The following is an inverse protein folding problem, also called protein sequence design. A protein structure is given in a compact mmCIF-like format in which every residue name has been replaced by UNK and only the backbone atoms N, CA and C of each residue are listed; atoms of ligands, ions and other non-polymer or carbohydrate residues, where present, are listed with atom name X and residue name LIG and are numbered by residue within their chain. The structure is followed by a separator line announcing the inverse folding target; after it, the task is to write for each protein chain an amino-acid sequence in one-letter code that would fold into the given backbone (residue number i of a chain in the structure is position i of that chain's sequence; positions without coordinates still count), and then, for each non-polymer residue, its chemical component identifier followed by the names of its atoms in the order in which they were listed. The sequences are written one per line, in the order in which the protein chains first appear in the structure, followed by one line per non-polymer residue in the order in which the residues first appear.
data_IF_253585096631
#
_entry.id   IF_253585096631
#
_cell.length_a   1.000
_cell.length_b   1.000
_cell.length_c   1.000
_cell.angle_alpha   90.00
_cell.angle_beta   90.00
_cell.angle_gamma   90.00
#
_symmetry.space_group_name_H-M   'P 1'
#
loop_
_entity.id
_entity.type
_entity.pdbx_description
1 polymer ?
#
# COMPACT_ATOMS: atom_id res chain seq x y z
N UNK A 1 43.83 -74.55 6.89
CA UNK A 1 42.81 -74.62 7.79
C UNK A 1 41.97 -73.95 8.20
N UNK A 2 42.55 -72.01 7.85
CA UNK A 2 41.71 -71.31 8.15
C UNK A 2 41.06 -70.73 7.15
N UNK A 3 40.86 -70.97 5.95
CA UNK A 3 40.31 -70.29 4.70
C UNK A 3 38.75 -70.26 5.06
N UNK A 4 38.43 -71.57 5.59
CA UNK A 4 36.90 -71.47 5.62
C UNK A 4 36.29 -71.36 6.98
N UNK A 5 36.97 -70.22 7.93
CA UNK A 5 36.49 -69.53 8.92
C UNK A 5 36.29 -68.09 8.73
N UNK A 6 37.11 -67.73 7.77
CA UNK A 6 37.59 -66.46 7.50
C UNK A 6 36.15 -66.08 6.28
N UNK A 7 35.56 -66.93 5.55
CA UNK A 7 34.87 -66.59 4.84
C UNK A 7 33.35 -65.85 5.05
N UNK A 8 33.03 -66.67 6.15
CA UNK A 8 31.61 -65.64 7.01
C UNK A 8 32.13 -64.05 7.53
N UNK A 9 33.20 -64.56 8.02
CA UNK A 9 33.63 -62.90 8.76
C UNK A 9 33.88 -61.96 7.49
N UNK A 10 34.45 -62.28 6.42
CA UNK A 10 34.64 -61.04 4.93
C UNK A 10 33.24 -60.91 4.60
N UNK A 11 32.40 -62.00 4.66
CA UNK A 11 31.07 -61.43 4.21
C UNK A 11 30.13 -60.79 4.94
N UNK A 12 30.27 -60.75 6.20
CA UNK A 12 29.44 -59.76 7.28
C UNK A 12 29.75 -58.52 7.12
N UNK A 13 31.71 -58.60 6.79
CA UNK A 13 31.80 -57.28 6.79
C UNK A 13 31.86 -55.97 5.66
N UNK A 14 31.33 -57.11 4.25
CA UNK A 14 30.71 -56.81 3.10
C UNK A 14 29.74 -56.14 3.62
N UNK A 15 28.65 -57.04 4.42
CA UNK A 15 27.16 -56.44 4.47
C UNK A 15 27.27 -55.46 5.61
N UNK A 16 28.28 -55.13 6.42
CA UNK A 16 27.86 -53.92 7.04
C UNK A 16 28.28 -52.76 6.23
N UNK A 17 29.14 -53.23 5.01
CA UNK A 17 30.09 -51.85 4.49
C UNK A 17 28.53 -51.25 3.40
N UNK A 18 27.54 -52.38 2.98
CA UNK A 18 26.71 -52.04 2.10
C UNK A 18 25.68 -51.14 3.00
N UNK A 19 25.70 -51.27 3.97
CA UNK A 19 24.12 -50.71 5.22
C UNK A 19 24.29 -49.40 5.74
N UNK A 20 25.43 -49.13 5.50
CA UNK A 20 25.83 -47.63 5.34
C UNK A 20 25.72 -46.72 4.21
N UNK A 21 25.02 -47.14 2.99
CA UNK A 21 24.28 -46.66 1.93
C UNK A 21 23.17 -46.38 1.70
N UNK A 22 22.46 -46.12 3.16
CA UNK A 22 21.69 -45.51 3.05
C UNK A 22 20.91 -44.30 3.01
N UNK A 23 20.63 -43.87 2.24
CA UNK A 23 19.58 -41.95 2.49
C UNK A 23 19.55 -41.97 3.83
N UNK A 24 19.98 -40.88 4.51
CA UNK A 24 19.72 -40.79 5.80
C UNK A 24 18.01 -40.11 6.00
N UNK A 25 17.56 -40.78 6.91
CA UNK A 25 15.94 -40.53 7.24
C UNK A 25 15.78 -39.13 7.78
N UNK A 26 16.28 -37.66 7.00
CA UNK A 26 16.01 -36.36 7.18
C UNK A 26 14.47 -36.01 6.58
N UNK A 27 13.43 -37.12 6.52
CA UNK A 27 11.84 -36.79 6.53
C UNK A 27 11.67 -35.51 6.66
N UNK A 28 12.45 -34.45 6.07
CA UNK A 28 12.08 -32.94 5.85
C UNK A 28 11.66 -33.31 4.10
N UNK A 29 10.35 -33.48 3.57
CA UNK A 29 10.07 -33.59 2.04
C UNK A 29 10.72 -32.61 1.31
N UNK A 30 11.59 -32.42 0.90
CA UNK A 30 12.28 -31.02 0.33
C UNK A 30 11.57 -30.87 -0.62
N UNK A 31 10.48 -29.96 -1.41
CA UNK A 31 10.37 -29.99 -2.62
C UNK A 31 11.20 -28.58 -3.41
N UNK A 32 11.51 -28.57 -4.95
CA UNK A 32 11.86 -27.73 -5.77
C UNK A 32 10.64 -26.84 -6.02
N UNK A 33 10.50 -25.62 -6.05
CA UNK A 33 9.93 -24.61 -6.14
C UNK A 33 10.75 -23.28 -6.34
N UNK A 34 9.76 -22.55 -7.31
CA UNK A 34 9.89 -21.18 -7.15
C UNK A 34 8.54 -19.96 -6.47
N UNK A 35 9.51 -18.89 -5.82
CA UNK A 35 8.80 -17.88 -5.13
C UNK A 35 8.46 -16.85 -6.00
N UNK A 36 7.11 -16.95 -6.91
CA UNK A 36 6.55 -15.59 -7.43
C UNK A 36 6.33 -14.48 -6.51
N UNK A 37 6.64 -13.25 -7.26
CA UNK A 37 6.43 -11.93 -6.55
C UNK A 37 5.50 -10.84 -7.79
N UNK A 38 4.65 -10.07 -6.99
CA UNK A 38 4.59 -9.50 -7.98
C UNK A 38 4.62 -8.34 -7.36
N UNK A 39 5.53 -7.02 -8.79
CA UNK A 39 6.04 -5.80 -8.09
C UNK A 39 5.21 -4.73 -8.94
N UNK A 40 4.95 -3.72 -8.19
CA UNK A 40 4.27 -2.65 -8.23
C UNK A 40 5.13 -1.37 -7.90
N UNK A 41 4.62 -0.47 -9.74
CA UNK A 41 5.71 0.86 -9.23
C UNK A 41 4.60 1.44 -8.70
N UNK A 42 5.20 2.30 -7.29
CA UNK A 42 4.58 3.57 -6.57
C UNK A 42 4.88 4.59 -7.43
N UNK A 43 4.19 5.26 -7.72
CA UNK A 43 4.01 6.71 -8.09
C UNK A 43 2.73 7.50 -7.72
N UNK A 44 2.95 9.34 -7.64
CA UNK A 44 2.02 9.85 -7.36
C UNK A 44 1.04 10.06 -8.49
N UNK A 45 -0.20 10.15 -8.49
CA UNK A 45 -1.22 10.68 -9.48
C UNK A 45 -1.07 11.90 -9.82
N UNK A 46 -0.85 12.96 -8.92
CA UNK A 46 -0.19 14.15 -9.24
C UNK A 46 1.17 14.17 -9.39
N UNK A 47 1.49 15.67 -10.63
CA UNK A 47 2.95 16.02 -10.36
C UNK A 47 3.31 17.05 -8.90
N UNK A 48 4.63 16.46 -8.77
CA UNK A 48 5.00 17.39 -8.04
C UNK A 48 6.47 17.78 -7.23
N UNK A 49 7.47 18.63 -7.10
CA UNK A 49 8.58 18.40 -6.50
C UNK A 49 8.71 17.19 -5.21
N UNK A 50 9.26 16.39 -5.07
CA UNK A 50 9.39 15.72 -3.98
C UNK A 50 10.09 16.10 -2.31
N UNK A 51 9.41 16.19 -1.47
CA UNK A 51 10.03 17.18 -0.30
C UNK A 51 10.32 16.31 0.37
N UNK A 52 9.98 14.69 0.65
CA UNK A 52 10.34 13.54 1.68
C UNK A 52 10.78 12.66 1.25
N UNK A 53 11.46 11.59 1.21
CA UNK A 53 10.79 10.42 1.18
C UNK A 53 10.95 9.44 2.65
N UNK A 54 10.25 8.82 2.81
CA UNK A 54 10.22 8.48 4.63
C UNK A 54 10.25 6.53 4.34
N UNK A 55 11.07 6.19 3.39
CA UNK A 55 11.22 4.92 3.28
C UNK A 55 12.74 4.58 3.28
N UNK A 56 13.60 3.40 2.99
CA UNK A 56 14.38 2.56 2.55
C UNK A 56 14.15 1.93 1.96
N UNK A 57 15.47 1.15 1.35
CA UNK A 57 15.28 0.08 0.66
C UNK A 57 14.89 -1.06 1.15
N UNK A 58 14.52 -1.75 0.92
CA UNK A 58 14.56 -3.13 1.37
C UNK A 58 13.53 -3.30 2.87
N UNK A 59 13.23 -1.86 3.34
CA UNK A 59 11.94 -1.44 4.26
C UNK A 59 10.90 -2.64 4.16
N UNK A 60 10.40 -3.39 4.99
CA UNK A 60 8.77 -3.69 5.37
C UNK A 60 8.00 -2.61 5.40
N UNK A 61 7.01 -2.07 4.44
CA UNK A 61 5.76 -1.24 4.40
C UNK A 61 4.42 -1.77 4.77
N UNK A 62 3.45 -1.39 5.43
CA UNK A 62 2.13 -1.79 6.10
C UNK A 62 1.39 -0.70 4.83
N UNK A 63 0.17 -1.45 4.29
CA UNK A 63 -0.93 -0.71 3.34
C UNK A 63 -1.03 0.88 4.18
N UNK A 64 -1.61 1.67 3.75
CA UNK A 64 -1.42 3.08 3.73
C UNK A 64 -0.63 3.69 4.99
N UNK A 65 0.79 3.33 4.83
CA UNK A 65 1.92 3.82 5.36
C UNK A 65 2.50 4.81 4.30
N UNK A 66 2.30 6.26 4.68
CA UNK A 66 3.34 7.41 3.63
C UNK A 66 4.29 6.96 3.16
N UNK A 67 4.84 6.96 2.24
CA UNK A 67 6.08 6.95 1.66
C UNK A 67 7.01 7.46 1.15
N UNK A 68 6.19 8.78 0.82
CA UNK A 68 6.79 10.02 0.39
C UNK A 68 6.13 11.62 0.68
N UNK A 69 6.17 12.51 0.21
CA UNK A 69 5.36 13.39 0.56
C UNK A 69 6.01 14.63 -1.02
N UNK A 70 5.55 15.39 -1.49
CA UNK A 70 5.48 16.25 -2.47
C UNK A 70 4.92 17.72 -1.74
N UNK A 71 5.33 18.59 -2.81
CA UNK A 71 5.01 19.72 -2.58
C UNK A 71 3.61 20.22 -2.40
N UNK A 72 3.14 20.87 -1.87
CA UNK A 72 1.88 21.47 -1.54
C UNK A 72 0.65 22.59 -1.72
N UNK A 73 2.24 23.64 -2.18
CA UNK A 73 1.46 25.12 -1.78
C UNK A 73 0.02 25.52 -2.60
N UNK A 74 0.13 25.02 -3.76
CA UNK A 74 -0.84 25.59 -4.30
C UNK A 74 -2.11 24.73 -3.95
N UNK A 75 -2.15 23.77 -3.85
CA UNK A 75 -3.38 23.19 -3.24
C UNK A 75 -3.77 23.34 -2.19
N UNK A 76 -2.81 23.71 -1.44
CA UNK A 76 -3.44 24.59 0.23
C UNK A 76 -4.16 25.76 0.30
N UNK A 77 -3.15 26.34 -1.01
CA UNK A 77 -3.87 28.04 -1.42
C UNK A 77 -4.97 27.60 -1.82
N UNK A 78 -5.60 26.97 -2.82
CA UNK A 78 -6.68 26.16 -3.21
C UNK A 78 -7.92 26.06 -2.85
N UNK A 79 -7.57 25.16 -1.59
CA UNK A 79 -8.25 24.93 -0.30
C UNK A 79 -8.72 25.72 0.50
N UNK A 80 -7.76 26.77 1.17
CA UNK A 80 -8.21 28.13 1.46
C UNK A 80 -8.97 28.63 0.82
N UNK A 81 -8.66 28.76 -0.04
CA UNK A 81 -9.64 29.73 -0.98
C UNK A 81 -10.68 29.27 -1.25
N UNK A 82 -11.20 27.77 -1.03
CA UNK A 82 -12.33 27.34 -1.50
C UNK A 82 -13.53 27.45 0.24
N UNK A 83 -12.49 27.36 0.92
CA UNK A 83 -13.05 27.52 2.63
C UNK A 83 -13.69 28.93 2.57
N UNK A 84 -12.90 29.82 2.37
CA UNK A 84 -13.06 31.51 2.16
C UNK A 84 -14.58 31.14 1.59
N UNK A 85 -14.52 30.66 0.08
CA UNK A 85 -16.05 31.19 -0.54
C UNK A 85 -17.32 30.39 0.51
N UNK A 86 -16.65 28.84 0.68
CA UNK A 86 -17.67 28.61 1.47
C UNK A 86 -18.46 28.88 2.63
N UNK A 87 -17.37 29.68 3.64
CA UNK A 87 -17.77 30.43 4.22
C UNK A 87 -19.11 31.84 4.34
N UNK A 88 -18.29 32.51 2.96
CA UNK A 88 -18.71 33.50 2.67
C UNK A 88 -20.65 33.07 1.73
N UNK A 89 -20.80 32.04 1.54
CA UNK A 89 -22.15 31.41 0.52
C UNK A 89 -22.76 31.25 1.89
N UNK A 90 -22.13 30.45 2.87
CA UNK A 90 -23.28 30.03 3.84
C UNK A 90 -23.12 31.22 4.90
N UNK A 91 -22.79 32.39 5.65
CA UNK A 91 -23.16 33.57 5.66
C UNK A 91 -24.03 33.94 4.67
N UNK A 92 -24.03 34.11 3.52
CA UNK A 92 -25.23 34.78 2.78
C UNK A 92 -26.74 33.79 2.77
N UNK A 93 -25.98 32.72 2.59
CA UNK A 93 -27.55 31.95 3.15
C UNK A 93 -27.92 32.15 3.94
N UNK A 94 -27.43 32.36 5.36
CA UNK A 94 -27.98 32.76 6.88
C UNK A 94 -28.54 33.94 6.70
N UNK A 95 -28.09 34.84 6.17
CA UNK A 95 -29.13 35.98 5.77
C UNK A 95 -30.26 36.25 5.61
N UNK A 96 -30.02 35.08 4.10
CA UNK A 96 -31.23 35.39 3.43
C UNK A 96 -32.57 34.53 3.66
N UNK A 97 -31.88 33.70 4.50
CA UNK A 97 -33.00 32.45 5.64
C UNK A 97 -33.81 33.39 7.06
N UNK A 98 -33.06 34.96 6.77
CA UNK A 98 -33.51 35.43 8.05
C UNK A 98 -35.14 36.25 7.69
N UNK A 99 -34.95 36.42 6.17
CA UNK A 99 -36.30 36.75 5.89
C UNK A 99 -35.99 37.27 4.42
N UNK A 100 -36.27 36.66 3.42
CA UNK A 100 -36.54 37.32 1.45
C UNK A 100 -37.09 36.51 0.76
N UNK A 101 -37.64 36.99 -0.32
CA UNK A 101 -38.92 36.60 -0.98
C UNK A 101 -38.32 34.96 -2.19
N UNK A 102 -39.10 34.08 -1.99
CA UNK A 102 -38.59 32.86 -2.69
C UNK A 102 -37.59 32.62 -3.93
N UNK A 103 -37.37 33.64 -4.51
CA UNK A 103 -36.70 33.58 -5.63
C UNK A 103 -35.74 33.87 -5.13
N UNK A 104 -35.23 34.57 -3.95
CA UNK A 104 -33.97 35.14 -3.86
C UNK A 104 -32.99 33.86 -2.63
N UNK A 105 -33.78 32.97 -2.55
CA UNK A 105 -33.29 31.71 -1.19
C UNK A 105 -33.12 30.56 -2.32
N UNK A 106 -34.15 30.42 -3.61
CA UNK A 106 -33.59 29.99 -4.58
C UNK A 106 -31.90 30.18 -5.04
N UNK A 107 -31.68 31.17 -5.80
CA UNK A 107 -30.11 31.54 -6.53
C UNK A 107 -29.23 31.43 -5.15
N UNK A 108 -29.44 31.35 -3.99
CA UNK A 108 -28.15 31.00 -3.07
C UNK A 108 -28.34 29.68 -2.67
N UNK A 109 -29.65 28.95 -2.55
CA UNK A 109 -28.96 27.57 -2.96
C UNK A 109 -28.39 26.85 -4.08
N UNK A 110 -28.73 27.56 -5.54
CA UNK A 110 -27.59 26.99 -6.15
C UNK A 110 -26.22 27.37 -6.39
N UNK A 111 -25.93 28.79 -5.87
CA UNK A 111 -24.55 29.17 -5.20
C UNK A 111 -24.01 27.85 -4.06
N UNK A 112 -24.82 27.76 -3.04
CA UNK A 112 -24.16 26.90 -2.72
C UNK A 112 -23.91 25.30 -2.70
N UNK A 113 -25.02 25.02 -3.60
CA UNK A 113 -24.64 23.64 -4.38
C UNK A 113 -23.32 23.69 -5.54
N UNK A 114 -23.17 25.01 -6.21
CA UNK A 114 -22.08 24.85 -6.78
C UNK A 114 -20.22 25.15 -6.25
N UNK A 115 -20.81 25.59 -5.03
CA UNK A 115 -19.46 25.69 -3.99
C UNK A 115 -19.20 24.86 -3.55
N UNK A 116 -19.69 23.70 -2.86
CA UNK A 116 -19.79 22.58 -1.91
C UNK A 116 -19.19 21.62 -3.14
N UNK A 117 -19.56 21.49 -4.74
CA UNK A 117 -19.11 20.61 -5.64
C UNK A 117 -17.43 21.12 -5.77
N UNK A 118 -17.68 22.53 -6.09
CA UNK A 118 -16.09 22.64 -6.62
C UNK A 118 -15.04 22.30 -5.16
N UNK A 119 -15.00 22.83 -4.11
CA UNK A 119 -15.02 22.06 -2.38
C UNK A 119 -14.83 20.71 -3.12
N UNK A 120 -15.43 19.66 -3.62
CA UNK A 120 -15.33 18.30 -3.58
C UNK A 120 -14.53 17.79 -4.51
N UNK A 121 -14.49 18.57 -5.90
CA UNK A 121 -13.74 18.37 -7.04
C UNK A 121 -11.65 18.83 -6.41
N UNK A 122 -11.92 19.79 -5.47
CA UNK A 122 -10.40 20.33 -4.57
C UNK A 122 -10.24 19.63 -4.20
N UNK A 123 -10.67 18.70 -3.08
CA UNK A 123 -10.48 17.52 -2.23
C UNK A 123 -10.33 16.33 -3.20
N UNK A 124 -10.81 15.62 -3.99
CA UNK A 124 -10.22 14.69 -5.10
C UNK A 124 -9.11 14.94 -6.03
N UNK A 125 -8.98 16.41 -6.20
CA UNK A 125 -7.54 16.75 -6.84
C UNK A 125 -6.10 16.33 -5.79
N UNK A 126 -6.54 16.19 -4.41
CA UNK A 126 -5.34 16.10 -3.61
C UNK A 126 -4.78 14.30 -3.41
N UNK A 127 -5.92 13.93 -3.61
CA UNK A 127 -5.69 11.73 -4.02
C UNK A 127 -4.98 11.23 -4.74
#
# INVERSE_FOLDING_TARGET
MNVCRALPFALAAAVALLAGCGKPANDVETYQGYVEGEFVYLSSSQAGTLTQLSVERGQTVAAGMPVFSLEAVNETAALRQAEHQLAAARAQLADLQTGKRPPEVAVTRAQLAQATAQAARAAAQRA
#
